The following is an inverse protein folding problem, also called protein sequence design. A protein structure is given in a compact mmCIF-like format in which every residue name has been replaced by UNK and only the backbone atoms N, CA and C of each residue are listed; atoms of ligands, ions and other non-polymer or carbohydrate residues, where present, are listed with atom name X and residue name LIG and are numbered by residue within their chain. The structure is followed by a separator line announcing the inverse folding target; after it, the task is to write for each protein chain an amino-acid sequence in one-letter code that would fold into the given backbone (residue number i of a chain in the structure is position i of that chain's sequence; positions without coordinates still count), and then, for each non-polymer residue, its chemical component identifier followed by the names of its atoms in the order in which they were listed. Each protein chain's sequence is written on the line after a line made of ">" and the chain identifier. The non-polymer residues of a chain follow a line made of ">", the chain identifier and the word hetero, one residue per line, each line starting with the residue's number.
data_IF_026554889076
#
_entry.id   IF_026554889076
#
_cell.length_a   1.000
_cell.length_b   1.000
_cell.length_c   1.000
_cell.angle_alpha   90.00
_cell.angle_beta   90.00
_cell.angle_gamma   90.00
#
_symmetry.space_group_name_H-M   'P 1'
#
loop_
_entity.id
_entity.type
_entity.pdbx_description
1 polymer ?
#
# COMPACT_ATOMS: atom_id res chain seq x y z
N UNK A 1 13.43 -14.08 7.93
CA UNK A 1 12.19 -14.39 6.96
C UNK A 1 11.50 -13.33 6.73
N UNK A 2 11.07 -12.59 6.23
CA UNK A 2 9.77 -11.78 5.79
C UNK A 2 8.32 -12.72 5.48
N UNK A 3 7.31 -11.92 6.53
CA UNK A 3 6.51 -12.55 6.29
C UNK A 3 5.18 -12.36 5.20
N UNK A 4 4.39 -13.64 4.68
CA UNK A 4 3.59 -13.30 3.61
C UNK A 4 2.70 -11.94 3.71
N UNK A 5 2.32 -11.27 3.18
CA UNK A 5 1.37 -10.19 2.90
C UNK A 5 0.00 -10.82 2.38
N UNK A 6 -1.05 -10.90 3.63
CA UNK A 6 -2.70 -11.11 2.79
C UNK A 6 -4.03 -9.42 3.22
N UNK A 7 -4.69 -10.47 3.03
CA UNK A 7 -5.77 -9.58 3.36
C UNK A 7 -6.33 -8.69 4.59
N UNK A 8 -6.27 -7.62 4.58
CA UNK A 8 -6.40 -6.52 6.32
C UNK A 8 -4.67 -6.79 6.72
N UNK A 9 -3.84 -6.77 5.97
CA UNK A 9 -2.50 -6.60 6.45
C UNK A 9 -2.62 -4.87 6.68
N UNK A 10 -1.75 -4.28 7.80
CA UNK A 10 -2.23 -2.95 7.72
C UNK A 10 -0.65 -2.28 7.26
N UNK A 11 -1.18 -0.90 6.58
CA UNK A 11 -0.20 -0.42 5.66
C UNK A 11 -0.06 1.44 6.38
N UNK A 12 1.29 1.87 6.50
CA UNK A 12 1.18 3.09 6.72
C UNK A 12 1.48 3.68 5.52
N UNK A 13 1.17 5.08 5.03
CA UNK A 13 1.89 5.97 3.85
C UNK A 13 2.60 6.76 4.44
N UNK A 14 4.13 7.70 4.42
CA UNK A 14 5.12 8.53 4.69
C UNK A 14 4.21 10.14 5.07
N UNK A 15 3.47 10.11 4.07
CA UNK A 15 2.98 11.46 3.83
C UNK A 15 1.07 11.52 4.46
N UNK A 16 1.10 10.16 5.01
CA UNK A 16 -0.87 9.85 5.11
C UNK A 16 -0.85 10.21 6.94
N UNK A 17 -1.81 10.76 7.64
CA UNK A 17 -2.18 11.39 8.93
C UNK A 17 -2.58 9.65 9.63
N UNK A 18 -2.99 8.59 8.52
CA UNK A 18 -3.78 7.71 9.69
C UNK A 18 -3.04 6.18 8.38
N UNK A 19 -2.96 4.89 9.98
CA UNK A 19 -2.78 3.63 8.91
C UNK A 19 -4.13 3.23 7.99
N UNK A 20 -4.02 2.97 7.26
CA UNK A 20 -5.17 1.91 6.09
C UNK A 20 -4.22 0.05 5.51
N UNK A 21 -5.69 -0.55 5.40
CA UNK A 21 -5.78 -2.03 5.59
C UNK A 21 -5.50 -2.24 4.05
N UNK A 22 -5.04 -3.42 3.63
CA UNK A 22 -4.38 -3.98 2.20
C UNK A 22 -6.14 -4.76 2.21
N UNK A 23 -6.75 -4.14 0.72
CA UNK A 23 -7.89 -5.11 0.03
C UNK A 23 -6.73 -5.99 -0.85
N UNK A 24 -7.23 -7.49 -1.05
CA UNK A 24 -6.50 -8.55 -1.86
C UNK A 24 -8.00 -9.15 -2.44
N UNK A 25 -8.17 -8.89 -3.47
CA UNK A 25 -9.21 -10.02 -4.49
C UNK A 25 -9.27 -10.74 -4.63
N UNK A 26 -10.17 -12.21 -4.00
CA UNK A 26 -10.02 -13.71 -4.04
C UNK A 26 -9.54 -13.97 -5.62
N UNK A 27 -8.72 -13.41 -7.02
CA UNK A 27 -8.86 -13.31 -7.86
C UNK A 27 -7.69 -15.01 -8.30
N UNK A 28 -6.85 -14.72 -7.15
CA UNK A 28 -5.46 -15.49 -7.24
C UNK A 28 -6.03 -16.91 -6.95
N UNK A 29 -6.73 -17.20 -5.88
CA UNK A 29 -7.31 -18.26 -5.50
C UNK A 29 -6.14 -18.78 -4.74
N UNK A 30 -5.21 -18.02 -4.03
CA UNK A 30 -4.31 -18.59 -3.09
C UNK A 30 -4.22 -17.68 -1.74
N UNK A 31 -5.04 -18.69 -0.69
CA UNK A 31 -4.97 -18.27 1.03
C UNK A 31 -3.59 -18.17 1.52
N UNK A 32 -3.65 -17.43 2.77
CA UNK A 32 -2.02 -17.29 3.41
C UNK A 32 -3.06 -17.08 4.92
N UNK A 33 -3.54 -17.85 5.86
CA UNK A 33 -3.83 -18.30 7.28
C UNK A 33 -5.45 -18.02 6.79
N UNK A 34 -5.74 -18.26 6.22
CA UNK A 34 -7.02 -18.10 5.49
C UNK A 34 -7.77 -17.23 4.70
N UNK A 35 -7.02 -15.46 4.90
CA UNK A 35 -7.46 -14.62 3.95
C UNK A 35 -6.60 -14.72 2.86
N UNK A 36 -7.07 -14.06 1.69
CA UNK A 36 -6.27 -13.99 0.30
C UNK A 36 -4.60 -13.62 0.13
N UNK A 37 -4.07 -14.01 -0.36
CA UNK A 37 -2.81 -13.75 0.03
C UNK A 37 -2.20 -12.89 -1.43
N UNK A 38 -1.66 -11.65 -0.98
CA UNK A 38 -1.35 -10.64 -1.99
C UNK A 38 -0.01 -10.91 -2.78
N UNK A 39 -0.06 -10.79 -3.81
CA UNK A 39 1.32 -10.49 -4.76
C UNK A 39 1.90 -9.30 -5.29
N UNK A 40 2.76 -9.00 -5.58
CA UNK A 40 2.73 -7.69 -6.09
C UNK A 40 2.41 -6.28 -7.06
N UNK A 41 1.20 -7.18 -7.60
CA UNK A 41 0.59 -6.16 -8.27
C UNK A 41 -1.07 -5.86 -7.49
N UNK A 42 -0.83 -5.92 -6.08
CA UNK A 42 -2.02 -5.56 -5.74
C UNK A 42 -1.47 -4.62 -5.02
N UNK A 43 -1.16 -3.07 -5.87
CA UNK A 43 -1.42 -2.11 -5.78
C UNK A 43 -2.23 -1.09 -6.31
N UNK A 44 -3.19 -1.89 -6.55
CA UNK A 44 -3.95 -0.70 -7.37
C UNK A 44 -4.72 0.14 -6.66
N UNK A 45 -4.91 1.85 -6.85
CA UNK A 45 -5.61 2.50 -6.10
C UNK A 45 -7.05 2.63 -5.81
N UNK A 46 -7.73 2.30 -4.54
CA UNK A 46 -9.24 2.12 -4.29
C UNK A 46 -9.88 0.79 -4.26
N UNK A 47 -9.03 -0.16 -4.78
CA UNK A 47 -9.40 -1.51 -4.93
C UNK A 47 -8.10 -2.37 -4.08
N UNK A 48 -6.66 -1.66 -4.03
CA UNK A 48 -5.58 -2.68 -2.88
C UNK A 48 -5.70 -1.78 -1.78
N UNK A 49 -5.28 -0.51 -2.22
CA UNK A 49 -4.42 0.61 -1.55
C UNK A 49 -5.79 1.64 -1.20
N UNK A 50 -6.17 1.71 0.22
CA UNK A 50 -7.18 2.75 0.63
C UNK A 50 -6.80 3.64 1.01
N UNK A 51 -7.57 4.79 1.29
CA UNK A 51 -7.10 6.24 1.96
C UNK A 51 -6.24 6.17 2.70
N UNK A 52 -5.18 6.66 3.06
CA UNK A 52 -4.51 7.29 4.54
C UNK A 52 -4.96 7.84 5.73
N UNK A 53 -6.09 8.77 5.55
CA UNK A 53 -6.87 9.44 5.98
C UNK A 53 -6.70 10.86 5.60
N UNK A 54 -6.01 11.83 6.14
CA UNK A 54 -5.45 12.89 4.60
C UNK A 54 -3.97 13.15 4.37
N UNK A 55 -3.79 13.44 3.39
CA UNK A 55 -2.58 13.54 2.83
C UNK A 55 -1.42 14.56 2.99
N UNK A 56 -0.62 14.87 3.21
CA UNK A 56 0.16 16.52 3.59
C UNK A 56 1.46 16.57 2.58
N UNK A 57 1.21 16.19 1.43
CA UNK A 57 2.10 15.73 0.53
C UNK A 57 1.88 17.06 -0.34
N UNK A 58 2.84 18.21 -0.46
CA UNK A 58 2.74 18.79 -1.99
C UNK A 58 2.50 18.78 -3.53
N UNK A 59 2.68 17.37 -3.44
CA UNK A 59 2.81 16.71 -4.76
C UNK A 59 1.60 16.30 -4.91
N UNK A 60 0.37 16.04 -4.26
CA UNK A 60 -0.84 16.01 -3.98
C UNK A 60 -1.84 17.42 -4.72
N UNK A 61 -2.34 17.21 -6.19
CA UNK A 61 -2.30 18.73 -6.58
C UNK A 61 -3.45 19.38 -6.17
N UNK A 62 -4.63 18.15 -4.77
CA UNK A 62 -5.32 19.04 -4.24
C UNK A 62 -4.91 19.84 -2.93
N UNK A 63 -3.75 19.12 -2.03
CA UNK A 63 -3.14 19.29 -1.25
C UNK A 63 -2.29 20.58 -1.93
N UNK A 64 -1.50 20.59 -2.97
CA UNK A 64 -0.98 22.17 -3.54
C UNK A 64 -2.06 23.36 -3.58
N UNK A 65 -3.31 23.13 -4.15
CA UNK A 65 -4.30 23.90 -4.61
C UNK A 65 -5.02 24.47 -2.94
N UNK A 66 -5.34 23.65 -2.41
CA UNK A 66 -5.73 24.06 -0.73
C UNK A 66 -4.73 25.11 -0.66
N UNK A 67 -3.16 24.53 -0.08
CA UNK A 67 -1.98 25.41 0.33
C UNK A 67 -2.32 26.49 -0.80
N UNK A 68 -1.91 26.85 -1.80
CA UNK A 68 -1.80 27.77 -2.39
C UNK A 68 -3.55 28.81 -1.73
N UNK A 69 -4.24 28.30 -2.07
CA UNK A 69 -5.85 28.78 -1.12
C UNK A 69 -5.65 29.28 0.00
N UNK A 70 -4.91 28.66 1.00
CA UNK A 70 -4.39 28.88 2.40
C UNK A 70 -2.87 30.20 2.51
N UNK A 71 -3.03 31.08 1.28
CA UNK A 71 -1.47 31.70 1.10
C UNK A 71 -0.17 30.95 1.33
N UNK A 72 -0.29 29.99 1.49
CA UNK A 72 1.19 28.72 1.35
C UNK A 72 1.28 28.13 2.71
N UNK A 73 0.11 28.17 3.39
CA UNK A 73 0.10 27.35 4.88
C UNK A 73 -0.30 26.00 4.12
N UNK A 74 0.17 25.41 4.59
CA UNK A 74 0.35 23.78 4.20
C UNK A 74 -1.27 23.31 4.95
N UNK A 75 -1.88 22.84 4.11
CA UNK A 75 -3.36 22.67 4.09
C UNK A 75 -3.76 20.96 3.43
N UNK A 76 -3.63 19.95 4.66
CA UNK A 76 -3.80 18.41 4.29
C UNK A 76 -5.12 18.49 3.69
N UNK A 77 -5.06 17.57 2.87
CA UNK A 77 -6.64 17.16 1.83
C UNK A 77 -6.70 15.92 2.06
N UNK A 78 -7.95 14.82 2.01
CA UNK A 78 -7.93 13.69 1.74
C UNK A 78 -7.40 13.17 0.99
N UNK A 79 -6.79 11.80 1.22
CA UNK A 79 -5.99 11.15 0.76
C UNK A 79 -6.83 10.50 -0.40
N UNK A 80 -6.52 10.87 -2.05
CA UNK A 80 -6.55 9.53 -2.44
C UNK A 80 -5.32 8.71 -3.38
N UNK A 81 -5.23 7.65 -2.76
CA UNK A 81 -3.53 6.78 -3.33
C UNK A 81 -3.20 7.06 -5.08
N UNK A 82 -2.22 7.15 -4.78
CA UNK A 82 -1.91 7.04 -6.60
C UNK A 82 -0.68 6.50 -6.79
N UNK A 83 -1.14 5.45 -7.26
CA UNK A 83 0.00 4.17 -7.13
C UNK A 83 0.23 3.63 -8.67
N UNK A 84 0.67 3.89 -9.37
CA UNK A 84 1.07 3.89 -10.80
C UNK A 84 2.64 2.63 -11.07
N UNK A 85 3.21 1.86 -10.24
CA UNK A 85 3.70 0.94 -9.83
C UNK A 85 3.40 -0.13 -9.07
N UNK A 86 3.59 -1.69 -9.55
CA UNK A 86 4.10 -2.32 -8.34
C UNK A 86 4.67 -1.97 -7.17
N UNK A 87 4.58 -3.00 -6.04
CA UNK A 87 5.29 -3.50 -4.91
C UNK A 87 6.86 -3.73 -5.23
N UNK A 88 7.64 -3.19 -4.45
CA UNK A 88 8.91 -3.79 -4.48
C UNK A 88 9.56 -4.11 -2.96
N UNK A 89 10.53 -5.13 -3.14
CA UNK A 89 10.92 -6.18 -4.16
C UNK A 89 9.99 -6.72 -4.25
N UNK A 90 8.99 -7.57 -3.76
CA UNK A 90 8.20 -8.83 -2.98
C UNK A 90 9.00 -10.14 -2.93
N UNK A 91 8.82 -11.22 -3.10
CA UNK A 91 9.71 -12.70 -3.16
C UNK A 91 9.85 -12.82 -3.91
N UNK A 92 10.64 -12.61 -5.13
CA UNK A 92 11.09 -12.95 -6.62
C UNK A 92 10.80 -14.55 -6.79
N UNK A 93 11.02 -15.55 -5.81
CA UNK A 93 11.49 -17.18 -6.07
C UNK A 93 9.87 -18.02 -4.95
N UNK A 94 8.97 -16.78 -5.08
CA UNK A 94 7.74 -17.26 -4.42
C UNK A 94 6.63 -16.67 -5.47
N UNK A 95 5.61 -17.39 -6.40
CA UNK A 95 4.72 -16.99 -7.51
C UNK A 95 2.98 -17.23 -6.99
N UNK A 96 2.51 -16.03 -6.68
CA UNK A 96 0.99 -15.91 -6.70
C UNK A 96 0.70 -15.21 -7.97
N UNK A 97 0.11 -16.40 -8.86
CA UNK A 97 -0.60 -16.30 -10.22
C UNK A 97 0.27 -15.59 -10.72
N UNK A 98 1.55 -16.16 -11.17
CA UNK A 98 2.74 -15.87 -11.87
C UNK A 98 3.16 -14.80 -11.60
N UNK A 99 3.25 -14.05 -10.67
CA UNK A 99 3.95 -12.61 -10.47
C UNK A 99 4.21 -12.84 -8.94
N UNK A 100 5.71 -12.08 -8.46
CA UNK A 100 6.09 -12.37 -7.18
C UNK A 100 5.34 -11.78 -6.10
N UNK A 101 5.59 -13.02 -5.36
CA UNK A 101 4.24 -12.54 -3.76
C UNK A 101 4.54 -11.71 -3.21
N UNK A 102 4.34 -10.94 -2.49
CA UNK A 102 4.17 -9.80 -1.39
C UNK A 102 4.29 -10.01 -0.26
N UNK A 103 5.30 -9.56 0.17
CA UNK A 103 6.59 -9.58 1.66
C UNK A 103 5.98 -8.48 2.15
N UNK A 104 6.44 -8.14 3.59
CA UNK A 104 5.47 -7.35 4.62
C UNK A 104 6.97 -6.38 4.75
N UNK A 105 8.18 -6.28 4.09
CA UNK A 105 9.41 -5.28 3.86
C UNK A 105 9.40 -4.76 2.08
N UNK A 106 8.46 -5.27 1.73
CA UNK A 106 8.18 -4.35 0.46
C UNK A 106 7.45 -3.50 0.70
N UNK A 107 7.58 -2.30 -0.31
CA UNK A 107 7.47 -1.08 -0.49
C UNK A 107 6.48 -0.43 -1.94
N UNK A 108 5.88 0.62 -1.86
CA UNK A 108 5.27 0.68 -3.02
C UNK A 108 4.92 2.79 -3.03
N UNK A 109 5.69 2.94 -3.84
CA UNK A 109 5.77 4.12 -4.33
C UNK A 109 4.51 4.74 -4.80
N UNK A 110 3.68 6.06 -3.86
CA UNK A 110 2.65 6.72 -4.29
C UNK A 110 3.19 7.95 -5.61
N UNK A 111 2.30 8.85 -6.19
CA UNK A 111 2.93 9.21 -7.48
C UNK A 111 2.73 10.79 -6.49
N UNK A 112 2.19 10.95 -5.15
CA UNK A 112 2.46 11.90 -4.37
C UNK A 112 3.52 11.94 -3.66
N UNK A 113 4.76 11.46 -3.89
CA UNK A 113 6.60 11.02 -3.41
C UNK A 113 5.82 10.58 -2.00
N UNK A 114 4.72 9.83 -1.79
CA UNK A 114 4.52 8.91 -0.62
C UNK A 114 4.90 7.83 -0.61
N UNK A 115 6.08 6.76 0.08
CA UNK A 115 6.51 5.56 0.45
C UNK A 115 5.38 4.84 0.95
N UNK A 116 4.86 3.99 0.72
CA UNK A 116 3.94 3.33 1.24
C UNK A 116 4.29 1.31 1.90
N UNK A 117 4.56 1.23 2.99
CA UNK A 117 5.22 0.22 3.91
C UNK A 117 4.07 -0.58 4.59
N UNK A 118 4.40 -2.02 4.97
CA UNK A 118 3.61 -3.03 6.03
C UNK A 118 3.96 -2.34 7.57
N UNK A 119 3.09 -2.31 8.55
CA UNK A 119 3.18 -2.28 9.84
C UNK A 119 2.99 -3.92 10.37
N UNK A 120 1.95 -4.11 9.52
CA UNK A 120 1.76 -6.17 9.88
C UNK A 120 1.21 -6.35 8.43
N UNK A 121 1.77 -7.67 8.57
CA UNK A 121 1.47 -8.60 7.30
C UNK A 121 0.14 -8.98 7.00
N UNK A 122 -0.48 -8.86 8.15
CA UNK A 122 -2.19 -10.02 8.21
C UNK A 122 -1.48 -11.46 8.25
N UNK A 123 -0.32 -11.74 8.62
CA UNK A 123 0.11 -13.35 8.34
C UNK A 123 1.10 -12.96 9.46
N UNK A 124 1.07 -14.43 10.30
CA UNK A 124 2.00 -14.63 11.61
C UNK A 124 2.65 -15.67 11.54
N UNK A 125 2.37 -16.71 10.46
CA UNK A 125 3.09 -17.94 10.47
C UNK A 125 3.77 -18.19 9.21
N UNK A 126 3.09 -17.53 8.00
CA UNK A 126 3.45 -17.58 7.05
C UNK A 126 4.71 -16.97 6.61
N UNK A 127 5.68 -17.55 6.21
CA UNK A 127 7.01 -16.68 5.89
C UNK A 127 7.40 -17.28 4.26
N UNK A 128 7.86 -16.35 4.11
CA UNK A 128 8.60 -16.11 2.48
C UNK A 128 9.64 -15.32 2.45
N UNK A 129 10.46 -16.11 1.65
CA UNK A 129 11.88 -15.88 1.86
C UNK A 129 12.79 -14.39 1.05
#
# INVERSE_FOLDING_TARGET
>A
MPNQVSMGAMMTCTFGAAPSSLVVLPKNKVLAEGPPAANIMDHIPLVNIMPFGVCNSPANPTVAAATAAALGVLTPMPCVPATSAPWVPGAPTVLIANMPALDNVSKCMCNWGGVIGFTNAGTVKTMIP
#
